data_IF_300616773581
#
_entry.id   IF_300616773581
#
_cell.length_a   1.000
_cell.length_b   1.000
_cell.length_c   1.000
_cell.angle_alpha   90.00
_cell.angle_beta   90.00
_cell.angle_gamma   90.00
#
_symmetry.space_group_name_H-M   'P 1'
#
loop_
_entity.id
_entity.type
_entity.pdbx_description
1 polymer ?
#
# COMPACT_ATOMS: atom_id res chain seq x y z
N UNK A 1 5.38 -21.23 -9.10
CA UNK A 1 5.55 -20.18 -8.38
C UNK A 1 6.27 -18.21 -9.03
N UNK A 2 5.46 -17.49 -8.23
CA UNK A 2 6.07 -16.47 -9.12
C UNK A 2 7.49 -15.78 -8.01
N UNK A 3 8.59 -15.47 -8.37
CA UNK A 3 9.32 -14.80 -7.72
C UNK A 3 9.20 -13.23 -7.95
N UNK A 4 9.25 -12.32 -7.00
CA UNK A 4 8.80 -11.22 -7.37
C UNK A 4 10.20 -10.01 -6.36
N UNK A 5 10.55 -9.27 -6.71
CA UNK A 5 10.83 -7.70 -5.52
C UNK A 5 9.92 -6.48 -5.96
N UNK A 6 10.20 -5.98 -4.82
CA UNK A 6 9.40 -4.99 -4.50
C UNK A 6 10.33 -4.29 -4.51
N UNK A 7 10.40 -3.10 -5.04
CA UNK A 7 11.15 -2.06 -5.70
C UNK A 7 10.83 -0.50 -5.14
N UNK A 8 11.55 0.43 -4.29
CA UNK A 8 11.01 1.61 -3.62
C UNK A 8 11.69 2.48 -4.58
N UNK A 9 11.26 2.62 -5.66
CA UNK A 9 12.30 3.65 -6.53
C UNK A 9 12.63 4.64 -5.90
N UNK A 10 13.95 5.01 -6.28
CA UNK A 10 14.79 5.91 -5.66
C UNK A 10 15.27 6.28 -4.13
N UNK A 11 15.23 4.77 -3.22
CA UNK A 11 15.64 4.60 -1.86
C UNK A 11 17.25 4.83 -2.70
N UNK A 12 18.04 5.97 -2.51
CA UNK A 12 19.42 6.37 -2.73
C UNK A 12 19.67 7.02 -4.00
N UNK A 13 21.14 6.42 -4.32
CA UNK A 13 21.62 6.65 -5.76
C UNK A 13 20.73 5.98 -7.15
N UNK A 14 20.47 4.43 -6.98
CA UNK A 14 20.47 3.05 -7.52
C UNK A 14 18.97 4.05 -8.56
N UNK A 15 19.56 3.22 -10.13
CA UNK A 15 18.48 4.06 -10.90
C UNK A 15 17.48 2.82 -11.08
N UNK A 16 16.16 2.81 -11.55
CA UNK A 16 14.98 1.77 -11.90
C UNK A 16 16.03 0.75 -13.07
N UNK A 17 16.80 1.08 -13.61
CA UNK A 17 17.82 0.58 -14.63
C UNK A 17 18.17 -0.55 -13.93
N UNK A 18 19.14 0.20 -13.07
CA UNK A 18 20.27 -1.03 -12.11
C UNK A 18 19.28 -2.03 -11.17
N UNK A 19 18.05 -1.53 -10.35
CA UNK A 19 17.24 -2.33 -9.95
C UNK A 19 16.76 -3.55 -10.81
N UNK A 20 16.02 -3.17 -12.20
CA UNK A 20 15.69 -4.35 -13.02
C UNK A 20 16.40 -4.86 -13.26
N UNK A 21 18.15 -4.59 -13.57
CA UNK A 21 18.55 -5.67 -14.03
C UNK A 21 19.12 -6.69 -12.67
N UNK A 22 19.43 -5.74 -11.73
CA UNK A 22 19.33 -6.72 -10.51
C UNK A 22 18.53 -7.98 -10.37
N UNK A 23 17.31 -7.80 -10.34
CA UNK A 23 16.46 -8.70 -10.64
C UNK A 23 16.02 -9.56 -11.71
N UNK A 24 16.03 -9.48 -12.62
CA UNK A 24 16.42 -10.38 -13.56
C UNK A 24 17.84 -11.45 -13.16
N UNK A 25 18.77 -10.75 -12.84
CA UNK A 25 20.25 -11.63 -12.51
C UNK A 25 20.40 -12.05 -11.68
N UNK A 26 19.07 -11.65 -10.40
CA UNK A 26 18.89 -12.36 -9.07
C UNK A 26 17.51 -13.80 -9.84
N UNK A 27 17.60 -13.52 -11.01
CA UNK A 27 16.27 -14.89 -11.32
C UNK A 27 14.79 -14.64 -10.73
N UNK A 28 14.33 -13.00 -10.26
CA UNK A 28 13.15 -12.77 -9.96
C UNK A 28 12.45 -12.70 -11.63
N UNK A 29 11.22 -12.95 -11.80
CA UNK A 29 10.17 -13.09 -12.47
C UNK A 29 9.33 -12.15 -12.94
N UNK A 30 9.16 -11.54 -11.64
CA UNK A 30 7.85 -10.43 -11.39
C UNK A 30 8.78 -9.25 -10.59
N UNK A 31 7.73 -8.06 -11.29
CA UNK A 31 8.23 -6.46 -10.64
C UNK A 31 6.90 -6.24 -9.23
N UNK A 32 7.56 -5.82 -8.47
CA UNK A 32 6.38 -4.51 -7.64
C UNK A 32 7.22 -3.26 -7.79
N UNK A 33 6.75 -2.30 -8.57
CA UNK A 33 7.01 -0.86 -8.02
C UNK A 33 6.64 0.24 -7.56
N UNK A 34 6.90 0.58 -6.16
CA UNK A 34 6.60 1.48 -5.40
C UNK A 34 6.70 3.03 -5.53
N UNK A 35 5.72 3.66 -5.90
CA UNK A 35 5.59 4.88 -5.41
C UNK A 35 5.54 5.42 -3.94
N UNK A 36 6.44 6.43 -3.25
CA UNK A 36 6.57 6.50 -1.88
C UNK A 36 5.49 7.25 -1.71
N UNK A 37 4.62 7.33 -0.80
CA UNK A 37 3.89 8.13 0.10
C UNK A 37 4.39 9.63 0.65
N UNK A 38 4.34 10.51 0.94
CA UNK A 38 4.28 11.47 1.54
C UNK A 38 5.46 12.65 1.06
N UNK A 39 6.17 12.90 -0.85
CA UNK A 39 6.97 13.41 -0.95
C UNK A 39 6.37 14.41 -2.14
N UNK A 40 6.78 15.09 -2.83
CA UNK A 40 5.75 16.27 -4.03
C UNK A 40 6.37 15.35 -5.27
N UNK A 41 5.50 15.52 -5.93
CA UNK A 41 4.84 14.69 -7.03
C UNK A 41 6.26 14.64 -8.05
N UNK A 42 7.61 15.41 -8.06
CA UNK A 42 8.34 15.84 -8.93
C UNK A 42 9.57 15.70 -8.01
N UNK A 43 9.76 14.42 -6.89
CA UNK A 43 10.84 14.21 -6.79
C UNK A 43 11.54 12.51 -6.87
N UNK A 44 12.63 12.33 -6.59
CA UNK A 44 13.49 10.81 -7.14
C UNK A 44 12.53 9.40 -7.13
N UNK A 45 11.77 9.82 -5.87
CA UNK A 45 10.77 8.68 -5.87
C UNK A 45 9.40 8.05 -6.41
N UNK A 46 8.87 9.01 -7.70
CA UNK A 46 8.16 8.75 -8.23
C UNK A 46 8.46 7.63 -9.78
N UNK A 47 8.02 6.82 -9.58
CA UNK A 47 7.70 5.58 -10.84
C UNK A 47 6.76 5.93 -11.79
N UNK A 48 6.04 6.38 -12.01
CA UNK A 48 4.83 7.01 -12.87
C UNK A 48 4.38 8.12 -12.84
N UNK A 49 4.81 8.84 -13.21
CA UNK A 49 4.40 10.47 -13.25
C UNK A 49 3.05 10.59 -13.28
N UNK A 50 2.81 12.15 -12.09
CA UNK A 50 1.48 12.37 -12.05
C UNK A 50 1.20 13.22 -10.49
N UNK A 51 0.40 14.26 -10.68
CA UNK A 51 0.41 15.08 -9.86
C UNK A 51 -0.79 14.68 -8.94
N UNK A 52 -2.43 14.27 -9.89
CA UNK A 52 -3.57 14.13 -9.40
C UNK A 52 -3.86 12.63 -9.41
N UNK A 53 -3.28 12.23 -10.84
CA UNK A 53 -3.62 10.97 -10.98
C UNK A 53 -2.39 10.64 -12.03
N UNK A 54 -2.66 9.42 -12.67
CA UNK A 54 -1.98 8.48 -14.04
C UNK A 54 -2.63 8.26 -14.93
N UNK A 55 -2.07 8.97 -15.99
CA UNK A 55 -2.18 8.37 -17.16
C UNK A 55 -1.74 7.63 -17.94
N UNK A 56 -2.51 6.45 -18.96
CA UNK A 56 -2.08 5.60 -19.22
C UNK A 56 -0.94 5.29 -20.15
N UNK A 57 -0.59 6.38 -21.03
CA UNK A 57 0.77 6.01 -21.62
C UNK A 57 1.59 5.90 -20.90
N UNK A 58 2.28 6.69 -19.75
CA UNK A 58 3.02 6.75 -18.67
C UNK A 58 2.92 5.75 -18.25
N UNK A 59 2.00 4.97 -17.42
CA UNK A 59 1.83 3.37 -16.82
C UNK A 59 2.27 2.31 -18.25
N UNK A 60 1.87 2.73 -19.42
CA UNK A 60 2.43 1.58 -20.34
C UNK A 60 4.14 2.09 -20.76
N UNK A 61 4.80 2.98 -20.41
CA UNK A 61 5.86 3.17 -20.89
C UNK A 61 6.53 2.57 -19.47
N UNK A 62 6.09 2.72 -18.14
CA UNK A 62 6.81 2.03 -17.32
C UNK A 62 6.52 0.34 -17.73
N UNK A 63 5.57 -0.05 -17.69
CA UNK A 63 5.55 -1.55 -18.08
C UNK A 63 6.36 -1.82 -19.15
N UNK A 64 6.20 -1.27 -20.13
CA UNK A 64 7.07 -2.02 -21.18
C UNK A 64 8.94 -1.98 -21.08
N UNK A 65 9.35 -0.67 -19.96
CA UNK A 65 10.49 -0.76 -19.58
C UNK A 65 10.54 -2.01 -18.34
N UNK A 66 9.74 -2.50 -17.66
CA UNK A 66 9.76 -3.62 -16.86
C UNK A 66 9.95 -4.42 -17.82
N UNK A 67 9.27 -4.72 -18.72
CA UNK A 67 9.35 -6.46 -19.60
C UNK A 67 10.44 -6.37 -20.91
N UNK A 68 11.13 -5.14 -21.37
CA UNK A 68 12.20 -5.04 -21.74
C UNK A 68 13.66 -5.56 -21.12
N UNK A 69 13.52 -5.84 -19.25
CA UNK A 69 14.36 -6.51 -18.78
C UNK A 69 14.19 -7.87 -18.65
N UNK A 70 13.06 -8.36 -19.32
CA UNK A 70 12.90 -9.82 -19.47
C UNK A 70 11.89 -9.92 -17.83
N UNK A 71 11.47 -9.24 -17.24
CA UNK A 71 10.60 -9.23 -16.33
C UNK A 71 9.10 -8.42 -16.69
N UNK A 72 8.59 -9.40 -15.78
CA UNK A 72 7.16 -8.25 -15.47
C UNK A 72 6.38 -8.00 -14.65
N UNK A 73 5.50 -7.30 -14.97
CA UNK A 73 4.81 -5.84 -14.10
C UNK A 73 3.64 -6.29 -13.64
N UNK A 74 4.01 -7.14 -12.46
CA UNK A 74 2.38 -7.58 -11.65
C UNK A 74 2.42 -6.92 -10.53
N UNK A 75 2.22 -5.61 -9.67
CA UNK A 75 1.81 -4.67 -9.04
C UNK A 75 2.23 -3.34 -9.12
N UNK A 76 1.68 -2.34 -8.63
CA UNK A 76 2.34 -0.83 -8.33
C UNK A 76 1.70 -1.22 -7.23
N UNK A 77 2.22 -0.09 -6.18
CA UNK A 77 1.80 -0.18 -4.64
C UNK A 77 3.00 0.77 -4.27
N UNK A 78 2.75 2.38 -3.93
CA UNK A 78 1.56 2.94 -3.86
C UNK A 78 1.13 3.82 -4.99
N UNK A 79 -0.27 4.74 -5.05
CA UNK A 79 -0.11 5.51 -5.32
C UNK A 79 0.24 6.64 -4.51
N UNK A 80 0.98 8.22 -4.90
CA UNK A 80 1.34 9.71 -3.77
C UNK A 80 0.08 9.45 -3.37
N UNK A 81 0.00 9.46 -1.76
CA UNK A 81 -0.83 10.17 -1.03
C UNK A 81 -1.50 11.26 -0.87
N UNK A 82 -0.85 12.12 -1.92
CA UNK A 82 -2.24 13.43 -2.51
C UNK A 82 -2.78 12.94 -3.61
N UNK A 83 -3.21 11.88 -3.81
CA UNK A 83 -3.87 11.45 -4.88
C UNK A 83 -5.42 11.17 -4.37
N UNK A 84 -5.43 10.92 -2.77
CA UNK A 84 -6.28 10.00 -1.78
C UNK A 84 -6.42 10.48 -0.67
N UNK A 85 -6.06 11.04 -0.03
CA UNK A 85 -5.75 11.85 1.57
C UNK A 85 -6.99 12.44 1.67
N UNK A 86 -8.10 13.17 1.04
CA UNK A 86 -8.96 13.35 1.36
C UNK A 86 -10.46 12.92 1.47
N UNK A 87 -10.18 11.70 0.48
CA UNK A 87 -10.72 10.61 0.74
C UNK A 87 -10.73 9.78 1.76
N UNK A 88 -9.47 9.48 2.15
CA UNK A 88 -9.29 9.04 3.49
C UNK A 88 -9.63 9.81 5.14
N UNK A 89 -9.40 10.80 4.77
CA UNK A 89 -9.77 12.05 5.86
C UNK A 89 -11.03 13.18 5.73
N UNK A 90 -12.01 12.43 4.63
CA UNK A 90 -13.07 13.11 4.50
C UNK A 90 -13.17 14.58 4.14
N UNK A 91 -11.88 14.98 3.19
CA UNK A 91 -11.76 16.36 2.81
C UNK A 91 -12.70 16.73 1.74
N UNK A 92 -12.42 18.33 2.25
CA UNK A 92 -12.98 18.79 0.47
C UNK A 92 -13.19 18.48 -0.29
N UNK A 93 -12.07 18.14 -1.12
CA UNK A 93 -11.64 17.39 -2.11
C UNK A 93 -11.73 16.03 -2.83
N UNK A 94 -12.55 15.49 -1.51
CA UNK A 94 -12.84 13.87 -1.40
C UNK A 94 -13.53 13.65 -3.19
N UNK A 95 -14.47 14.15 -3.54
CA UNK A 95 -15.24 13.82 -4.42
C UNK A 95 -14.10 13.83 -6.14
N UNK A 96 -13.65 14.55 -5.86
CA UNK A 96 -12.62 15.07 -7.00
C UNK A 96 -11.92 14.21 -7.10
N UNK A 97 -10.72 13.43 -6.20
CA UNK A 97 -10.12 12.77 -5.88
C UNK A 97 -10.48 11.25 -6.26
N UNK A 98 -11.68 10.86 -5.81
CA UNK A 98 -12.75 9.75 -6.13
C UNK A 98 -12.54 9.45 -7.36
N UNK A 99 -12.70 10.59 -8.30
CA UNK A 99 -12.83 10.95 -9.64
C UNK A 99 -11.47 10.65 -10.57
N UNK A 100 -10.34 11.03 -9.82
CA UNK A 100 -8.99 10.96 -10.59
C UNK A 100 -8.68 9.29 -9.77
N UNK A 101 -8.42 8.77 -8.86
CA UNK A 101 -8.10 7.61 -7.90
C UNK A 101 -9.15 6.53 -9.51
N UNK A 102 -10.55 6.57 -9.73
CA UNK A 102 -11.07 5.49 -10.80
C UNK A 102 -10.48 5.90 -11.99
N UNK A 103 -10.17 6.85 -12.54
CA UNK A 103 -9.35 7.30 -13.42
C UNK A 103 -7.83 6.39 -13.62
N UNK A 104 -7.07 6.53 -12.27
CA UNK A 104 -6.15 6.13 -12.26
C UNK A 104 -6.10 4.89 -12.19
N UNK A 105 -7.19 3.66 -10.99
CA UNK A 105 -7.29 2.37 -11.43
C UNK A 105 -7.87 2.11 -12.63
N UNK A 106 -8.54 2.31 -13.09
CA UNK A 106 -8.95 2.23 -15.10
C UNK A 106 -7.68 2.26 -15.57
N UNK A 107 -6.44 3.34 -15.48
CA UNK A 107 -5.50 3.08 -16.36
C UNK A 107 -4.14 2.16 -15.88
N UNK A 108 -4.30 1.94 -15.20
CA UNK A 108 -3.81 0.34 -14.41
C UNK A 108 -4.02 -1.10 -14.96
N UNK A 109 -5.32 -0.83 -14.96
CA UNK A 109 -5.61 -2.24 -15.38
C UNK A 109 -5.86 -2.58 -17.07
N UNK A 110 -5.84 -0.79 -17.37
CA UNK A 110 -5.88 -0.82 -19.10
C UNK A 110 -4.38 -1.54 -19.69
N UNK A 111 -3.90 -0.70 -18.51
CA UNK A 111 -1.95 -0.91 -19.32
C UNK A 111 -1.34 -1.97 -18.73
N UNK A 112 -2.35 -3.32 -18.51
CA UNK A 112 -2.34 -4.45 -18.37
C UNK A 112 -1.67 -4.95 -16.89
N UNK A 113 -1.33 -3.89 -15.87
CA UNK A 113 -1.28 -4.16 -14.48
C UNK A 113 -1.95 -5.01 -13.66
N UNK A 114 -1.78 -6.32 -13.55
CA UNK A 114 -3.07 -7.02 -12.92
C UNK A 114 -3.24 -6.64 -11.48
N UNK A 115 -2.54 -6.22 -10.82
CA UNK A 115 -2.72 -5.38 -9.09
C UNK A 115 -2.79 -4.27 -8.87
N UNK A 116 -3.43 -3.71 -7.72
CA UNK A 116 -2.75 -2.43 -7.07
C UNK A 116 -2.73 -2.52 -6.07
N UNK A 117 -1.74 -1.73 -5.24
CA UNK A 117 -1.92 -2.01 -3.68
C UNK A 117 -1.78 -0.59 -3.30
N UNK A 118 -2.52 -0.14 -2.31
CA UNK A 118 -2.45 0.87 -1.42
C UNK A 118 -2.87 0.70 0.03
N UNK A 119 -2.76 1.65 0.93
CA UNK A 119 -2.51 1.68 2.05
C UNK A 119 -3.68 2.50 3.05
N UNK A 120 -4.14 2.52 3.89
CA UNK A 120 -5.29 3.36 4.26
C UNK A 120 -4.35 4.39 5.46
N UNK A 121 -3.18 4.54 5.28
CA UNK A 121 -2.54 5.38 6.66
C UNK A 121 -2.00 6.83 6.11
N UNK A 122 -3.17 7.90 6.54
CA UNK A 122 -2.78 9.38 6.11
C UNK A 122 -1.69 10.00 7.05
N UNK A 123 -1.36 8.95 7.85
CA UNK A 123 0.00 9.78 9.06
C UNK A 123 1.39 9.19 8.13
N UNK A 124 1.03 8.70 7.03
CA UNK A 124 2.30 7.47 6.78
C UNK A 124 2.76 6.20 8.00
N UNK A 125 3.92 5.96 7.45
CA UNK A 125 4.71 4.71 8.07
C UNK A 125 5.43 5.29 9.06
N UNK A 126 5.51 5.09 10.87
CA UNK A 126 6.13 5.73 12.04
C UNK A 126 7.08 4.55 11.99
N UNK A 127 8.30 4.94 12.32
CA UNK A 127 9.60 4.49 12.59
C UNK A 127 9.93 4.94 13.93
N UNK A 128 11.02 4.46 14.67
CA UNK A 128 12.19 5.33 15.70
C UNK A 128 12.90 6.30 15.05
N UNK A 129 13.08 7.55 15.44
CA UNK A 129 14.13 8.09 15.07
C UNK A 129 15.25 7.92 14.51
N UNK A 130 15.78 7.00 15.21
CA UNK A 130 17.18 5.87 14.77
C UNK A 130 17.30 4.34 14.78
N UNK A 131 17.71 3.81 13.78
CA UNK A 131 17.93 2.53 13.52
C UNK A 131 18.80 2.12 14.73
N UNK A 132 17.69 0.72 14.95
CA UNK A 132 18.46 -0.13 16.89
C UNK A 132 19.20 -0.82 16.33
N UNK A 133 19.87 -1.28 17.04
CA UNK A 133 21.35 -2.25 16.79
C UNK A 133 20.51 -3.37 16.64
N UNK A 134 21.35 -4.66 15.81
CA UNK A 134 21.09 -5.52 15.78
C UNK A 134 21.81 -7.11 16.11
N UNK A 135 21.66 -8.04 15.49
CA UNK A 135 22.56 -9.23 15.33
C UNK A 135 23.67 -9.24 14.26
N UNK A 136 24.96 -9.23 14.71
CA UNK A 136 25.81 -9.79 13.87
C UNK A 136 26.71 -8.12 13.53
N UNK A 137 26.03 -6.75 14.42
CA UNK A 137 26.04 -5.53 14.19
C UNK A 137 25.51 -4.63 13.13
N UNK A 138 24.76 -5.15 12.27
CA UNK A 138 23.55 -4.78 11.93
C UNK A 138 22.71 -3.42 12.85
N UNK A 139 22.21 -2.66 11.92
CA UNK A 139 20.67 -1.79 12.29
C UNK A 139 19.71 -2.22 11.18
N UNK A 140 18.50 -1.93 12.10
CA UNK A 140 16.96 -2.55 11.69
C UNK A 140 16.60 -1.25 12.07
N UNK A 141 14.90 -0.63 11.25
CA UNK A 141 14.34 0.00 11.46
C UNK A 141 13.80 -0.78 12.83
N UNK A 142 13.29 0.19 13.56
CA UNK A 142 12.29 -0.63 14.82
C UNK A 142 11.23 0.58 15.37
N UNK A 143 9.93 0.73 16.11
CA UNK A 143 8.81 1.28 16.47
C UNK A 143 8.83 1.35 17.94
N UNK A 144 8.77 2.16 18.65
CA UNK A 144 8.34 1.91 20.30
C UNK A 144 7.67 3.01 20.54
N UNK A 145 6.26 2.96 20.85
CA UNK A 145 4.87 3.62 20.66
C UNK A 145 5.15 4.83 22.16
N UNK A 146 6.12 4.49 22.82
CA UNK A 146 6.35 5.35 24.10
C UNK A 146 7.66 6.63 24.00
N UNK A 147 8.04 6.54 23.10
CA UNK A 147 8.57 7.73 22.06
C UNK A 147 8.19 8.52 20.68
N UNK A 148 7.22 8.32 20.56
CA UNK A 148 5.97 9.04 19.96
C UNK A 148 4.69 9.61 20.29
N UNK A 149 4.52 9.63 22.04
CA UNK A 149 3.39 10.25 22.17
C UNK A 149 3.33 11.95 22.13
N UNK A 150 4.49 12.20 22.05
CA UNK A 150 4.69 13.65 22.31
C UNK A 150 4.75 14.02 20.88
N UNK A 151 4.47 13.57 19.58
CA UNK A 151 4.41 14.03 18.24
C UNK A 151 2.91 14.62 18.03
N UNK A 152 3.55 15.64 17.45
CA UNK A 152 2.52 17.12 16.99
C UNK A 152 1.20 15.79 15.91
N UNK A 153 0.09 16.21 16.09
CA UNK A 153 -1.17 15.95 14.85
C UNK A 153 -0.76 15.61 13.69
N UNK A 154 -0.85 15.32 12.88
CA UNK A 154 0.04 15.30 11.29
C UNK A 154 -1.36 15.34 10.52
N UNK A 155 -2.37 16.24 11.20
CA UNK A 155 -3.51 16.52 10.40
C UNK A 155 -4.52 17.67 11.38
N UNK A 156 -3.76 18.15 12.35
CA UNK A 156 -4.20 19.28 12.96
C UNK A 156 -5.43 18.82 13.91
N UNK A 157 -5.87 17.56 14.12
CA UNK A 157 -6.75 17.45 14.77
C UNK A 157 -6.77 15.68 15.17
N UNK A 158 -7.47 15.37 16.17
CA UNK A 158 -7.65 13.63 16.16
C UNK A 158 -8.88 13.53 15.20
N UNK A 159 -8.99 12.15 14.84
CA UNK A 159 -10.17 11.68 14.21
C UNK A 159 -10.50 10.34 14.94
N UNK A 160 -11.55 10.13 14.95
CA UNK A 160 -12.55 9.05 15.49
C UNK A 160 -12.22 7.75 14.32
N UNK A 161 -12.22 6.69 15.25
CA UNK A 161 -11.92 5.62 14.91
C UNK A 161 -13.19 5.11 13.55
N UNK A 162 -14.38 5.40 14.39
CA UNK A 162 -15.92 5.37 13.47
C UNK A 162 -15.84 6.39 12.11
N UNK A 163 -14.74 7.50 12.07
CA UNK A 163 -15.24 8.69 10.95
C UNK A 163 -14.19 7.76 10.02
N UNK A 164 -13.15 7.06 10.83
CA UNK A 164 -11.64 6.35 9.53
C UNK A 164 -12.63 5.45 8.41
N UNK A 165 -13.13 4.42 9.58
CA UNK A 165 -14.00 3.33 8.54
C UNK A 165 -14.99 3.77 8.20
N UNK A 166 -16.26 4.82 8.15
CA UNK A 166 -17.09 5.49 7.55
C UNK A 166 -16.77 5.74 6.11
N UNK A 167 -15.17 7.03 6.48
CA UNK A 167 -14.27 6.67 4.93
C UNK A 167 -14.34 5.77 4.19
N UNK A 168 -13.45 4.82 4.83
CA UNK A 168 -13.00 3.53 3.87
C UNK A 168 -14.07 2.73 3.53
N UNK A 169 -15.11 2.34 4.15
CA UNK A 169 -16.25 1.86 3.57
C UNK A 169 -16.84 2.49 2.39
N UNK A 170 -17.06 3.89 2.71
CA UNK A 170 -17.62 4.49 0.92
C UNK A 170 -16.17 4.51 0.24
N UNK A 171 -15.33 4.59 0.09
CA UNK A 171 -14.09 4.55 -0.51
C UNK A 171 -14.30 2.85 -1.00
N UNK A 172 -14.79 2.04 -0.33
CA UNK A 172 -14.40 0.56 -0.68
C UNK A 172 -15.80 0.30 -1.42
N UNK A 173 -16.80 0.33 -1.11
CA UNK A 173 -17.57 0.66 -2.29
C UNK A 173 -17.80 1.20 -3.53
N UNK A 174 -16.88 2.22 -3.78
CA UNK A 174 -16.84 3.00 -4.73
C UNK A 174 -15.96 2.01 -5.93
N UNK A 175 -14.68 1.76 -5.29
CA UNK A 175 -13.26 1.13 -5.72
C UNK A 175 -13.26 0.31 -6.46
N UNK A 176 -14.21 -0.47 -5.31
CA UNK A 176 -13.96 -2.38 -5.86
C UNK A 176 -14.91 -3.02 -6.84
N UNK A 177 -16.13 -2.55 -7.61
CA UNK A 177 -16.97 -2.21 -8.66
C UNK A 177 -16.16 -2.21 -9.81
N UNK A 178 -15.23 -1.05 -9.81
CA UNK A 178 -14.35 -0.62 -10.66
C UNK A 178 -13.41 -1.02 -10.59
N UNK A 179 -12.77 -2.10 -9.78
CA UNK A 179 -11.55 -3.05 -10.16
C UNK A 179 -12.11 -4.08 -10.51
N UNK A 180 -13.63 -4.66 -10.21
CA UNK A 180 -13.48 -5.71 -10.79
C UNK A 180 -14.44 -5.71 -11.93
N UNK A 181 -15.17 -4.45 -12.46
CA UNK A 181 -15.00 -4.31 -14.31
C UNK A 181 -14.08 -4.19 -14.96
N UNK A 182 -12.92 -3.74 -14.20
CA UNK A 182 -11.60 -3.94 -15.15
C UNK A 182 -10.72 -5.25 -15.17
N UNK A 183 -11.32 -5.93 -14.37
CA UNK A 183 -10.66 -7.24 -13.89
C UNK A 183 -9.27 -7.38 -13.27
N UNK A 184 -9.11 -6.32 -12.26
CA UNK A 184 -7.89 -6.29 -11.37
C UNK A 184 -8.76 -6.69 -10.07
N UNK A 185 -7.00 -7.19 -9.29
CA UNK A 185 -6.98 -6.93 -7.67
C UNK A 185 -6.89 -6.00 -7.11
N UNK A 186 -7.11 -5.21 -5.96
CA UNK A 186 -7.12 -4.23 -5.52
C UNK A 186 -6.80 -4.70 -3.82
N UNK A 187 -5.24 -4.38 -3.57
CA UNK A 187 -5.29 -4.72 -2.13
C UNK A 187 -4.69 -4.28 -0.76
N UNK A 188 -5.65 -3.83 0.33
CA UNK A 188 -4.89 -2.67 1.34
C UNK A 188 -3.76 -3.66 2.18
N UNK A 189 -2.75 -2.76 2.28
CA UNK A 189 -1.66 -2.55 3.21
C UNK A 189 -2.02 -2.43 4.73
N UNK A 190 -1.35 -3.67 5.40
CA UNK A 190 -1.68 -3.45 7.26
C UNK A 190 -1.00 -1.60 7.52
N UNK A 191 -2.25 -1.88 8.68
CA UNK A 191 -1.56 -0.42 9.26
C UNK A 191 0.14 -0.58 9.60
N UNK A 192 0.90 0.24 9.27
CA UNK A 192 2.02 0.12 10.22
C UNK A 192 2.69 1.43 10.47
N UNK A 193 2.93 1.14 11.70
CA UNK A 193 2.96 -0.09 13.06
C UNK A 193 1.31 -0.32 12.95
N UNK A 194 0.75 -1.40 13.36
CA UNK A 194 -0.33 -1.95 13.66
C UNK A 194 -0.77 -1.57 15.51
N UNK A 195 -0.39 0.20 15.47
CA UNK A 195 -1.01 0.15 16.62
C UNK A 195 -1.92 0.94 16.57
N UNK A 196 -3.15 1.16 17.67
CA UNK A 196 -4.79 1.64 17.63
C UNK A 196 -4.21 3.39 16.87
N UNK A 197 -3.67 4.28 17.05
CA UNK A 197 -3.44 5.54 16.75
C UNK A 197 -1.80 6.10 16.64
N UNK A 198 -1.76 6.70 15.82
CA UNK A 198 -0.52 7.49 15.63
C UNK A 198 -1.15 8.82 15.19
N UNK A 199 -0.02 10.09 15.55
CA UNK A 199 -0.20 11.48 14.94
C UNK A 199 -1.85 11.86 14.96
N UNK A 200 -2.73 11.25 15.71
CA UNK A 200 -4.32 12.00 15.89
C UNK A 200 -4.95 10.84 15.10
N UNK A 201 -4.33 10.17 14.40
CA UNK A 201 -5.58 8.80 13.52
C UNK A 201 -5.45 7.67 13.56
N UNK A 202 -6.86 6.80 13.67
CA UNK A 202 -6.81 5.48 14.01
C UNK A 202 -6.19 4.89 12.99
N UNK A 203 -5.53 3.62 13.41
CA UNK A 203 -4.85 2.66 12.32
C UNK A 203 -5.74 1.67 12.28
N UNK A 204 -7.22 1.70 11.45
CA UNK A 204 -7.54 0.53 11.24
C UNK A 204 -7.19 -0.60 10.91
N UNK A 205 -6.65 -0.97 9.75
CA UNK A 205 -6.31 -2.62 9.37
C UNK A 205 -4.87 -3.21 10.42
N UNK A 206 -5.27 -3.15 11.95
CA UNK A 206 -4.46 -3.69 12.61
C UNK A 206 -4.43 -4.39 13.40
N UNK A 207 -5.64 -5.71 12.92
CA UNK A 207 -6.26 -6.64 13.31
C UNK A 207 -7.34 -7.37 12.49
N UNK A 208 -7.05 -9.03 12.48
CA UNK A 208 -7.53 -9.97 12.15
C UNK A 208 -8.99 -9.57 11.76
N UNK A 209 -9.59 -9.15 12.90
CA UNK A 209 -10.98 -8.64 12.70
C UNK A 209 -11.50 -7.53 12.17
N UNK A 210 -10.36 -6.59 11.97
CA UNK A 210 -10.59 -5.17 11.26
C UNK A 210 -10.08 -5.66 9.82
N UNK A 211 -9.58 -6.73 8.96
CA UNK A 211 -9.92 -7.21 8.02
C UNK A 211 -10.58 -7.87 7.60
N UNK A 212 -11.44 -8.32 8.30
CA UNK A 212 -13.13 -9.62 8.33
C UNK A 212 -13.48 -8.32 7.95
N UNK A 213 -13.92 -7.90 8.54
CA UNK A 213 -14.73 -6.25 8.62
C UNK A 213 -14.48 -6.19 6.83
N UNK A 214 -13.45 -5.43 6.38
CA UNK A 214 -13.01 -5.12 5.33
C UNK A 214 -13.29 -5.74 4.40
N UNK A 215 -12.97 -7.16 4.30
CA UNK A 215 -13.30 -7.99 2.77
C UNK A 215 -14.83 -8.15 2.80
N UNK A 216 -15.78 -7.82 4.08
CA UNK A 216 -17.03 -7.93 4.20
C UNK A 216 -17.85 -6.70 3.92
N UNK A 217 -17.02 -5.76 3.34
CA UNK A 217 -17.79 -4.49 3.35
C UNK A 217 -18.44 -4.79 1.38
N UNK A 218 -17.66 -4.92 0.86
CA UNK A 218 -17.67 -5.52 -0.54
C UNK A 218 -17.45 -7.18 -1.31
N UNK A 219 -18.26 -8.50 -0.82
CA UNK A 219 -17.40 -9.38 -1.48
C UNK A 219 -17.54 -9.72 -2.61
N UNK A 220 -16.05 -9.06 -3.02
CA UNK A 220 -15.74 -9.43 -4.62
C UNK A 220 -13.98 -10.07 -4.30
N UNK A 221 -13.51 -10.97 -5.21
CA UNK A 221 -12.01 -11.32 -5.27
C UNK A 221 -11.00 -9.61 -5.38
N UNK A 222 -12.07 -9.07 -6.21
CA UNK A 222 -11.35 -7.98 -6.36
C UNK A 222 -11.11 -7.05 -5.11
N UNK A 223 -11.81 -6.80 -3.94
CA UNK A 223 -11.05 -6.42 -2.53
C UNK A 223 -10.51 -7.52 -1.79
N UNK A 224 -9.45 -7.23 -2.08
CA UNK A 224 -8.41 -8.42 -1.37
C UNK A 224 -7.02 -7.48 -0.07
N UNK A 225 -6.47 -8.26 0.36
CA UNK A 225 -5.05 -7.81 1.00
C UNK A 225 -4.05 -8.24 0.59
N UNK A 226 -3.02 -7.08 0.50
CA UNK A 226 -1.40 -7.41 1.15
C UNK A 226 -1.52 -7.59 2.24
N UNK A 227 -0.78 -9.16 2.06
CA UNK A 227 -0.90 -10.07 3.39
C UNK A 227 0.76 -9.61 3.72
N UNK A 228 1.07 -8.62 4.46
CA UNK A 228 2.31 -8.31 4.73
C UNK A 228 2.88 -8.74 6.18
N UNK A 229 3.67 -10.19 5.51
CA UNK A 229 3.45 -10.79 7.00
C UNK A 229 4.73 -10.06 7.97
N UNK A 230 5.55 -9.16 7.49
CA UNK A 230 5.82 -8.16 8.56
C UNK A 230 5.33 -7.70 9.81
N UNK A 231 3.94 -6.57 9.20
CA UNK A 231 3.42 -5.68 9.43
C UNK A 231 2.25 -6.61 10.64
N UNK A 232 1.82 -7.92 9.65
CA UNK A 232 0.52 -8.56 10.34
C UNK A 232 1.27 -9.45 11.63
N UNK A 233 2.62 -9.84 11.06
CA UNK A 233 3.40 -10.55 12.74
C UNK A 233 3.07 -9.73 14.17
N UNK A 234 3.12 -8.52 13.86
CA UNK A 234 3.42 -7.36 14.46
C UNK A 234 1.98 -7.11 15.32
N UNK A 235 0.92 -7.60 14.92
CA UNK A 235 -0.91 -7.91 15.63
C UNK A 235 -0.70 -8.48 16.80
N UNK A 236 -1.40 -7.84 17.54
CA UNK A 236 -1.55 -8.90 18.77
C UNK A 236 -2.22 -10.15 18.90
N UNK A 237 -3.20 -10.37 17.69
CA UNK A 237 -3.69 -11.36 17.47
C UNK A 237 -2.49 -12.67 16.46
N UNK A 238 -1.67 -12.19 15.80
CA UNK A 238 -0.98 -12.94 15.21
C UNK A 238 0.06 -13.50 16.18
N UNK A 239 -0.15 -13.56 17.57
CA UNK A 239 0.99 -14.19 18.63
C UNK A 239 0.73 -15.51 18.40
N UNK A 240 1.97 -16.19 18.47
CA UNK A 240 1.46 -18.09 18.91
C UNK A 240 1.63 -18.57 17.42
N UNK A 241 0.43 -19.53 16.83
CA UNK A 241 -0.12 -19.67 15.68
C UNK A 241 -1.09 -18.57 15.52
N UNK A 242 -1.52 -17.54 15.58
CA UNK A 242 -2.24 -16.89 15.19
C UNK A 242 -2.32 -16.36 13.44
N UNK A 243 -0.79 -15.75 12.81
CA UNK A 243 -0.97 -15.35 11.51
C UNK A 243 -1.00 -16.77 11.01
N UNK A 244 -0.71 -17.55 11.36
CA UNK A 244 -1.03 -18.85 10.32
C UNK A 244 -2.90 -19.01 10.45
N UNK A 245 -3.20 -18.97 10.91
CA UNK A 245 -4.86 -18.82 10.92
C UNK A 245 -5.30 -17.82 9.92
N UNK A 246 -4.31 -16.59 10.45
CA UNK A 246 -5.27 -15.84 9.05
C UNK A 246 -4.65 -15.78 7.73
N UNK A 247 -3.32 -16.63 7.59
CA UNK A 247 -3.18 -16.77 5.74
C UNK A 247 -3.92 -17.53 5.62
N UNK A 248 -4.32 -19.28 6.59
CA UNK A 248 -5.71 -19.96 6.33
C UNK A 248 -6.86 -19.57 6.05
N UNK A 249 -7.38 -18.36 6.76
CA UNK A 249 -8.41 -18.20 6.77
C UNK A 249 -8.70 -17.15 5.39
N UNK A 250 -7.81 -15.83 5.28
CA UNK A 250 -7.94 -15.19 3.75
C UNK A 250 -7.76 -15.93 2.77
N UNK A 251 -6.68 -16.58 2.99
CA UNK A 251 -5.99 -17.83 1.28
C UNK A 251 -6.96 -18.85 1.33
N UNK A 252 -8.20 -19.20 2.01
CA UNK A 252 -8.94 -20.09 0.93
C UNK A 252 -10.25 -19.32 0.59
N UNK A 253 -10.12 -17.79 1.40
CA UNK A 253 -11.13 -17.36 0.48
C UNK A 253 -10.32 -16.11 -0.76
N UNK A 254 -9.33 -16.31 -1.19
CA UNK A 254 -8.82 -15.76 -2.43
C UNK A 254 -8.74 -14.61 -1.88
N UNK A 255 -8.44 -14.01 -0.85
CA UNK A 255 -8.16 -12.84 -0.22
C UNK A 255 -7.49 -11.82 -0.17
N UNK A 256 -5.95 -12.74 -0.17
CA UNK A 256 -4.33 -12.81 -0.10
C UNK A 256 -4.29 -12.36 -1.86
N UNK A 257 -3.81 -11.09 -2.03
CA UNK A 257 -2.95 -10.98 -3.68
C UNK A 257 -2.03 -11.97 -4.05
#
# INVERSE_FOLDING_TARGET
>A
MRLGFNFINGIGETSLDDLLRFAAQYGATDVILQSYTGKAAHERYTVVPGVERWELDDLVVVREKVESYGLHLEALENVPSAFYDNIMLGGPKRDEQIENMIHTVRNIARAGIPVFGYNWMPSGVWRNPVNSPHRAGTTVTAYNHSQHVDEPLTHGRVYTEEEMWDNLEYWIKIITPVAEEEGIRIGIHPADPPVYSVGGVPRLLNSFDAYKRLTEIFDSPSNAIEFCQGTFSEMDDAAGEGIYDMIRYFGERKKIL
#
